data_IF_425875898071
#
_entry.id   IF_425875898071
#
_cell.length_a   1.000
_cell.length_b   1.000
_cell.length_c   1.000
_cell.angle_alpha   90.00
_cell.angle_beta   90.00
_cell.angle_gamma   90.00
#
_symmetry.space_group_name_H-M   'P 1'
#
loop_
_entity.id
_entity.type
_entity.pdbx_description
1 polymer ?
#
# COMPACT_ATOMS: atom_id res chain seq x y z
N UNK A 1 -1.46 -20.37 -19.81
CA UNK A 1 -2.20 -19.74 -18.46
C UNK A 1 -0.88 -20.13 -17.21
N UNK A 2 -0.41 -19.37 -17.00
CA UNK A 2 0.62 -19.62 -15.81
C UNK A 2 -0.18 -19.36 -14.46
N UNK A 3 0.07 -20.57 -13.77
CA UNK A 3 -0.07 -20.92 -12.48
C UNK A 3 1.07 -20.27 -11.56
N UNK A 4 0.40 -19.36 -10.28
CA UNK A 4 1.29 -19.12 -9.24
C UNK A 4 1.81 -20.10 -9.14
N UNK A 5 3.28 -20.14 -9.02
CA UNK A 5 4.45 -20.64 -8.85
C UNK A 5 4.12 -21.64 -7.52
N UNK A 6 3.28 -22.79 -7.64
CA UNK A 6 3.00 -23.07 -6.52
C UNK A 6 1.92 -22.44 -5.67
N UNK A 7 1.37 -22.49 -4.55
CA UNK A 7 0.27 -22.47 -3.83
C UNK A 7 0.65 -20.49 -2.77
N UNK A 8 1.45 -20.06 -3.98
CA UNK A 8 2.03 -18.98 -3.38
C UNK A 8 1.24 -17.56 -2.70
N UNK A 9 1.10 -16.88 -1.85
CA UNK A 9 -0.19 -16.12 -1.29
C UNK A 9 0.54 -14.43 -1.19
N UNK A 10 -0.18 -13.18 -0.88
CA UNK A 10 0.48 -12.21 -0.42
C UNK A 10 -0.15 -12.28 0.82
N UNK A 11 0.55 -11.55 1.60
CA UNK A 11 -0.10 -11.09 3.10
C UNK A 11 0.09 -9.41 3.23
N UNK A 12 -0.94 -8.78 3.46
CA UNK A 12 -1.02 -7.61 3.23
C UNK A 12 -1.33 -7.05 4.46
N UNK A 13 -0.17 -6.28 5.10
CA UNK A 13 -0.26 -6.02 6.51
C UNK A 13 -0.34 -4.51 6.80
N UNK A 14 -1.28 -3.82 7.29
CA UNK A 14 -1.51 -2.52 7.84
C UNK A 14 -2.74 -2.17 7.94
N UNK A 15 -3.14 -0.74 8.20
CA UNK A 15 -4.05 -0.40 7.98
C UNK A 15 -4.98 -0.60 7.15
N UNK A 16 -6.19 -0.59 7.81
CA UNK A 16 -7.58 -0.61 7.28
C UNK A 16 -8.66 0.06 7.87
N UNK A 17 -8.86 0.98 7.38
CA UNK A 17 -9.93 2.06 7.63
C UNK A 17 -11.20 2.10 6.83
N UNK A 18 -12.34 3.53 7.37
CA UNK A 18 -12.99 3.66 6.87
C UNK A 18 -12.64 4.98 6.27
N UNK A 19 -12.97 5.03 4.93
CA UNK A 19 -13.42 6.59 4.17
C UNK A 19 -14.48 7.23 4.10
N UNK A 20 -14.67 8.35 4.60
CA UNK A 20 -15.94 8.84 4.08
C UNK A 20 -15.81 10.15 3.44
N UNK A 21 -15.66 9.86 2.14
CA UNK A 21 -15.23 11.15 1.10
C UNK A 21 -16.50 12.03 0.65
N UNK A 22 -16.46 13.07 1.25
CA UNK A 22 -17.68 14.39 0.60
C UNK A 22 -16.80 15.49 0.16
N UNK A 23 -17.60 16.06 -0.40
CA UNK A 23 -17.34 17.45 -1.70
C UNK A 23 -18.61 18.20 -2.33
N UNK A 24 -18.35 18.74 -3.15
CA UNK A 24 -17.17 19.43 -3.15
C UNK A 24 -17.31 20.87 -2.33
N UNK A 25 -15.93 21.19 -1.54
CA UNK A 25 -16.31 22.52 0.13
C UNK A 25 -15.34 23.64 -0.72
N UNK A 26 -15.98 24.65 -1.33
CA UNK A 26 -15.76 25.54 -2.21
C UNK A 26 -15.24 26.81 -1.21
N UNK A 27 -15.35 26.46 0.04
CA UNK A 27 -14.50 27.37 1.00
C UNK A 27 -15.49 26.87 2.41
N UNK A 28 -14.32 26.97 3.62
CA UNK A 28 -14.63 26.94 4.44
C UNK A 28 -15.65 27.55 5.55
N UNK A 29 -16.17 26.68 6.49
CA UNK A 29 -17.67 27.22 7.28
C UNK A 29 -17.24 28.12 8.10
N UNK A 30 -17.70 29.49 8.45
CA UNK A 30 -17.36 30.34 9.84
C UNK A 30 -17.47 29.14 10.97
N UNK A 31 -16.91 29.39 12.05
CA UNK A 31 -17.28 28.67 13.02
C UNK A 31 -18.41 28.78 13.79
N UNK A 32 -19.35 27.62 14.20
CA UNK A 32 -20.80 27.20 14.01
C UNK A 32 -21.80 27.31 13.45
N UNK A 33 -21.09 27.32 12.18
CA UNK A 33 -22.16 27.21 10.86
C UNK A 33 -21.71 25.83 9.83
N UNK A 34 -22.77 25.57 9.63
CA UNK A 34 -22.88 24.38 8.64
C UNK A 34 -22.43 24.52 7.41
N UNK A 35 -21.77 24.16 6.63
CA UNK A 35 -21.96 23.86 4.94
C UNK A 35 -22.33 22.73 4.83
N UNK A 36 -23.19 22.80 3.55
CA UNK A 36 -24.41 21.53 2.88
C UNK A 36 -23.26 21.24 2.11
N UNK A 37 -22.75 19.47 1.23
CA UNK A 37 -22.01 19.09 0.60
C UNK A 37 -22.74 18.31 -0.46
N UNK A 38 -22.61 18.24 -1.93
CA UNK A 38 -23.16 17.74 -3.09
C UNK A 38 -23.33 16.52 -2.35
N UNK A 39 -22.46 16.13 -2.21
CA UNK A 39 -22.05 14.40 -2.34
C UNK A 39 -21.57 13.34 -1.11
N UNK A 40 -21.68 12.28 -0.78
CA UNK A 40 -20.84 11.99 0.12
C UNK A 40 -20.50 10.24 -0.31
N UNK A 41 -19.64 9.48 0.49
CA UNK A 41 -19.47 8.20 -0.24
C UNK A 41 -18.51 7.53 1.11
N UNK A 42 -19.13 6.86 1.61
CA UNK A 42 -18.69 6.19 2.81
C UNK A 42 -17.82 4.65 1.66
N UNK A 43 -16.61 4.20 2.54
CA UNK A 43 -15.63 3.38 1.68
C UNK A 43 -14.74 2.48 2.85
N UNK A 44 -14.23 1.50 2.44
CA UNK A 44 -13.34 0.72 2.74
C UNK A 44 -12.40 1.79 2.56
N UNK A 45 -11.04 1.88 3.11
CA UNK A 45 -9.92 2.65 2.82
C UNK A 45 -8.65 2.09 3.62
N UNK A 46 -7.33 2.77 3.85
CA UNK A 46 -6.74 2.70 4.36
C UNK A 46 -5.18 1.63 3.30
N UNK A 47 -4.38 1.65 3.36
CA UNK A 47 -3.27 1.41 2.51
C UNK A 47 -3.30 0.11 2.02
N UNK A 48 -3.58 -0.76 3.68
CA UNK A 48 -3.69 -2.33 3.40
C UNK A 48 -5.17 -2.64 2.86
N UNK A 49 -5.73 -2.36 3.11
CA UNK A 49 -7.38 -1.88 2.62
C UNK A 49 -7.53 -1.86 0.81
N UNK A 50 -6.97 -1.04 0.43
CA UNK A 50 -7.12 -0.72 -0.56
C UNK A 50 -6.09 -1.83 -1.66
N UNK A 51 -4.99 -1.65 -1.36
CA UNK A 51 -4.32 -3.02 -1.86
C UNK A 51 -5.19 -4.47 -1.52
N UNK A 52 -5.69 -4.89 -0.76
CA UNK A 52 -6.47 -5.98 -0.60
C UNK A 52 -7.56 -6.15 -1.49
N UNK A 53 -8.12 -4.98 -1.63
CA UNK A 53 -9.67 -4.61 -2.36
C UNK A 53 -8.81 -4.81 -4.08
N UNK A 54 -7.93 -4.17 -4.34
CA UNK A 54 -6.98 -4.43 -5.79
C UNK A 54 -7.14 -5.94 -5.87
N UNK A 55 -6.13 -6.64 -4.91
CA UNK A 55 -5.80 -7.64 -5.02
C UNK A 55 -7.01 -8.84 -5.22
N UNK A 56 -8.01 -8.52 -4.73
CA UNK A 56 -8.98 -9.39 -4.56
C UNK A 56 -10.18 -9.34 -6.02
N UNK A 57 -9.85 -8.11 -6.42
CA UNK A 57 -10.07 -8.25 -7.60
C UNK A 57 -9.65 -8.79 -8.77
N UNK A 58 -8.17 -8.36 -8.76
CA UNK A 58 -7.15 -9.32 -9.75
C UNK A 58 -7.49 -10.86 -9.40
N UNK A 59 -7.97 -11.58 -8.73
CA UNK A 59 -8.23 -12.78 -8.43
C UNK A 59 -7.11 -13.20 -7.89
N UNK A 60 -5.63 -12.48 -7.15
CA UNK A 60 -4.72 -12.67 -6.55
C UNK A 60 -4.52 -13.64 -5.23
N UNK A 61 -4.05 -14.34 -4.79
CA UNK A 61 -4.06 -15.18 -3.75
C UNK A 61 -3.37 -14.18 -2.38
N UNK A 62 -4.09 -13.87 -2.02
CA UNK A 62 -4.11 -12.88 -0.58
C UNK A 62 -4.64 -13.12 0.65
N UNK A 63 -4.24 -12.40 1.64
CA UNK A 63 -4.91 -12.45 3.14
C UNK A 63 -4.39 -11.20 3.48
N UNK A 64 -5.40 -9.85 4.01
CA UNK A 64 -5.25 -9.03 4.51
C UNK A 64 -4.88 -9.25 6.11
N UNK A 65 -4.09 -8.50 6.41
CA UNK A 65 -3.40 -8.88 8.29
C UNK A 65 -3.28 -7.66 8.56
N UNK A 66 -4.54 -7.35 9.55
CA UNK A 66 -5.07 -6.22 10.09
C UNK A 66 -5.62 -6.27 11.38
N UNK A 67 -5.67 -5.56 12.26
CA UNK A 67 -6.74 -5.60 13.60
C UNK A 67 -8.01 -5.03 13.11
N UNK A 68 -9.32 -4.67 13.88
CA UNK A 68 -10.06 -4.12 14.01
C UNK A 68 -10.67 -3.58 15.49
N UNK A 69 -11.87 -2.91 15.46
CA UNK A 69 -12.29 -1.76 16.80
C UNK A 69 -13.59 -2.95 17.41
N UNK A 70 -14.07 -2.27 18.24
CA UNK A 70 -15.39 -2.73 18.87
C UNK A 70 -16.75 -1.89 18.77
N UNK A 71 -16.93 -1.35 17.34
CA UNK A 71 -18.13 -0.27 16.86
C UNK A 71 -18.69 -0.62 16.05
N UNK A 72 -19.90 -0.60 15.59
CA UNK A 72 -20.66 -0.75 14.11
C UNK A 72 -19.80 -0.63 13.02
N UNK A 73 -18.78 0.64 12.88
CA UNK A 73 -18.29 0.64 11.63
C UNK A 73 -17.11 -0.36 11.32
N UNK A 74 -17.11 -1.15 12.96
CA UNK A 74 -15.98 -2.53 12.77
C UNK A 74 -16.61 -4.03 11.75
N UNK A 75 -18.17 -3.91 11.56
CA UNK A 75 -18.73 -5.14 11.56
C UNK A 75 -18.87 -4.42 10.14
N UNK A 76 -18.90 -3.15 9.91
CA UNK A 76 -19.33 -2.99 8.28
C UNK A 76 -18.32 -3.27 7.45
N UNK A 77 -17.01 -2.97 7.93
CA UNK A 77 -15.59 -2.54 7.66
C UNK A 77 -14.97 -4.11 7.60
N UNK A 78 -15.66 -4.98 8.02
CA UNK A 78 -14.96 -6.56 7.89
C UNK A 78 -15.68 -7.15 7.15
N UNK A 79 -16.89 -7.01 6.60
CA UNK A 79 -17.70 -7.42 5.70
C UNK A 79 -16.65 -7.36 4.29
N UNK A 80 -16.20 -6.70 3.99
CA UNK A 80 -15.24 -6.34 2.85
C UNK A 80 -13.70 -7.20 2.54
N UNK A 81 -13.59 -7.51 3.79
CA UNK A 81 -12.93 -8.56 4.19
C UNK A 81 -13.08 -9.81 4.27
N UNK A 82 -14.34 -10.24 4.17
CA UNK A 82 -14.90 -12.04 4.95
C UNK A 82 -13.94 -12.79 4.87
N UNK A 83 -12.87 -12.74 4.23
CA UNK A 83 -11.82 -14.23 4.30
C UNK A 83 -10.52 -13.73 5.26
N UNK A 84 -10.41 -12.89 5.29
CA UNK A 84 -9.32 -12.32 6.10
C UNK A 84 -9.83 -11.75 7.75
N UNK A 85 -10.87 -10.84 8.34
CA UNK A 85 -11.63 -10.39 9.30
C UNK A 85 -11.64 -11.15 10.32
N UNK A 86 -12.32 -12.31 9.83
CA UNK A 86 -12.36 -13.31 10.92
C UNK A 86 -11.22 -13.90 11.60
N UNK A 87 -9.71 -13.41 11.74
CA UNK A 87 -8.85 -13.30 11.93
C UNK A 87 -7.87 -12.51 12.45
N UNK A 88 -8.72 -11.17 12.57
CA UNK A 88 -8.19 -9.92 13.37
C UNK A 88 -8.30 -9.99 14.44
N UNK A 89 -6.99 -9.78 15.67
CA UNK A 89 -7.90 -9.48 16.78
C UNK A 89 -8.73 -7.95 16.96
N UNK A 90 -9.38 -8.51 18.13
CA UNK A 90 -10.45 -7.08 18.15
C UNK A 90 -9.82 -6.45 19.27
N UNK A 91 -10.11 -5.03 19.11
CA UNK A 91 -9.66 -3.94 20.69
C UNK A 91 -10.55 -3.07 20.71
N UNK A 92 -11.15 -3.15 22.12
CA UNK A 92 -12.20 -2.27 22.98
C UNK A 92 -11.68 -0.40 22.14
N UNK A 93 -12.08 -0.43 21.32
CA UNK A 93 -11.73 0.87 20.99
C UNK A 93 -12.87 1.31 19.47
N UNK A 94 -12.86 2.42 19.17
CA UNK A 94 -13.24 2.88 17.57
C UNK A 94 -12.65 2.39 16.84
N UNK A 95 -13.35 2.43 15.71
CA UNK A 95 -13.06 1.82 14.33
C UNK A 95 -12.10 3.24 13.97
N UNK A 96 -10.87 3.44 12.91
CA UNK A 96 -9.98 4.60 12.59
C UNK A 96 -11.07 4.62 10.95
N UNK A 97 -10.92 6.09 11.17
CA UNK A 97 -12.20 6.67 10.35
C UNK A 97 -11.22 7.91 9.55
N UNK A 98 -11.23 8.28 8.31
CA UNK A 98 -11.15 9.23 7.42
C UNK A 98 -12.03 9.97 6.85
N UNK A 99 -12.08 11.37 7.37
CA UNK A 99 -12.76 11.93 6.58
C UNK A 99 -12.43 12.93 5.51
N UNK A 100 -12.42 13.10 4.22
CA UNK A 100 -11.62 12.91 3.17
C UNK A 100 -12.77 14.52 2.72
N UNK A 101 -12.24 15.80 2.43
CA UNK A 101 -13.13 16.71 1.87
C UNK A 101 -12.51 17.04 0.66
N UNK A 102 -13.27 17.15 -0.25
CA UNK A 102 -12.43 17.38 -1.96
C UNK A 102 -12.32 18.83 -2.22
N UNK A 103 -12.00 19.69 -2.41
CA UNK A 103 -11.92 21.05 -3.08
C UNK A 103 -11.94 21.43 -4.36
N UNK A 104 -12.22 22.29 -5.43
CA UNK A 104 -12.92 22.90 -6.23
C UNK A 104 -11.74 22.38 -7.69
N UNK A 105 -10.72 22.28 -7.24
CA UNK A 105 -9.34 22.09 -7.72
C UNK A 105 -8.85 20.88 -7.57
N UNK A 106 -9.99 19.91 -7.05
CA UNK A 106 -9.69 18.54 -6.97
C UNK A 106 -8.52 17.71 -5.61
N UNK A 107 -8.35 19.05 -5.20
CA UNK A 107 -7.38 18.40 -3.48
C UNK A 107 -7.95 18.40 -2.90
N UNK A 108 -7.25 17.84 -2.06
CA UNK A 108 -8.11 17.07 -0.50
C UNK A 108 -7.76 17.90 0.87
N UNK A 109 -8.44 17.53 1.34
CA UNK A 109 -7.98 18.15 2.95
C UNK A 109 -8.83 16.30 3.72
N UNK A 110 -7.83 16.18 4.66
CA UNK A 110 -8.05 14.73 5.48
C UNK A 110 -7.82 15.00 6.88
N UNK A 111 -9.35 14.51 7.63
CA UNK A 111 -9.16 14.49 9.04
C UNK A 111 -9.05 12.84 9.53
N UNK A 112 -8.45 12.39 10.29
CA UNK A 112 -8.47 11.23 10.80
C UNK A 112 -7.89 11.05 12.10
N UNK A 113 -8.93 9.99 13.05
CA UNK A 113 -9.24 9.70 14.06
C UNK A 113 -8.11 8.44 14.16
N UNK A 114 -7.39 8.13 15.52
CA UNK A 114 -6.44 7.17 15.55
C UNK A 114 -6.80 5.46 15.83
N UNK A 115 -8.11 5.36 16.41
CA UNK A 115 -9.30 4.47 16.36
C UNK A 115 -8.21 2.97 16.50
N UNK A 116 -8.44 1.78 15.73
CA UNK A 116 -7.87 0.65 16.69
C UNK A 116 -6.60 0.27 15.31
N UNK A 117 -6.30 1.37 14.62
CA UNK A 117 -5.01 1.02 13.58
C UNK A 117 -3.66 1.11 14.35
N UNK A 118 -3.27 2.12 15.71
CA UNK A 118 -2.51 2.39 16.12
C UNK A 118 -2.25 1.48 17.28
N UNK A 119 -2.76 0.28 17.41
CA UNK A 119 -3.00 -0.54 18.07
C UNK A 119 -2.25 -2.24 17.92
N UNK A 120 -2.54 -2.12 16.66
CA UNK A 120 -1.78 -3.36 15.60
C UNK A 120 -0.45 -3.50 15.92
N UNK A 121 -0.17 -4.62 16.18
CA UNK A 121 0.99 -5.00 17.40
C UNK A 121 2.07 -5.69 16.58
N UNK A 122 3.26 -6.24 16.38
CA UNK A 122 4.08 -7.78 16.12
C UNK A 122 3.29 -8.91 16.57
N UNK A 123 2.57 -9.13 17.59
CA UNK A 123 1.71 -10.57 18.04
C UNK A 123 1.34 -10.39 17.51
N UNK A 124 0.09 -9.54 17.11
CA UNK A 124 -1.07 -9.78 16.13
C UNK A 124 -0.44 -10.23 14.73
N UNK A 125 -0.09 -9.56 13.99
CA UNK A 125 0.89 -9.77 12.86
C UNK A 125 1.27 -11.44 12.70
N UNK A 126 1.78 -11.93 13.70
CA UNK A 126 2.66 -13.22 13.52
C UNK A 126 1.86 -13.94 13.99
N UNK A 127 1.06 -13.86 14.50
CA UNK A 127 -0.45 -14.33 15.05
C UNK A 127 -1.53 -14.84 13.67
N UNK A 128 -1.60 -14.38 13.00
CA UNK A 128 -1.99 -14.28 11.61
C UNK A 128 -1.30 -14.38 10.22
N UNK A 129 -0.02 -14.98 10.44
CA UNK A 129 0.76 -15.35 9.34
C UNK A 129 1.22 -16.49 9.93
N UNK A 130 1.58 -17.81 8.98
CA UNK A 130 1.86 -19.08 9.07
C UNK A 130 2.86 -18.80 9.64
N UNK A 131 3.39 -20.29 10.36
CA UNK A 131 4.78 -20.15 11.01
C UNK A 131 6.16 -20.31 10.14
N UNK A 132 5.82 -20.52 8.80
CA UNK A 132 6.51 -20.93 7.59
C UNK A 132 6.24 -20.62 6.46
N UNK A 133 6.89 -19.84 5.64
CA UNK A 133 6.19 -19.19 4.39
C UNK A 133 6.70 -20.66 3.57
N UNK A 134 5.10 -20.62 2.35
CA UNK A 134 5.35 -21.06 1.35
C UNK A 134 6.35 -20.56 0.31
N UNK A 135 7.42 -21.41 -0.73
CA UNK A 135 7.72 -20.70 -1.62
C UNK A 135 6.96 -19.44 -2.61
N UNK A 136 7.97 -18.65 -2.47
CA UNK A 136 7.16 -17.29 -3.10
C UNK A 136 6.33 -16.40 -2.17
N UNK A 137 6.19 -17.13 -1.52
CA UNK A 137 4.92 -16.39 -0.36
C UNK A 137 5.53 -14.94 0.26
N UNK A 138 4.76 -13.43 -0.26
CA UNK A 138 5.43 -12.02 0.29
C UNK A 138 4.76 -11.54 1.18
N UNK A 139 5.20 -10.56 1.94
CA UNK A 139 4.61 -10.16 3.00
C UNK A 139 4.97 -8.53 2.85
N UNK A 140 3.95 -7.69 2.08
CA UNK A 140 3.44 -6.42 2.23
C UNK A 140 3.46 -5.90 3.48
N UNK A 141 4.42 -4.97 4.06
CA UNK A 141 3.64 -4.01 5.10
C UNK A 141 3.37 -2.12 4.31
N UNK A 142 2.57 -1.80 4.69
CA UNK A 142 2.08 -0.90 4.04
C UNK A 142 1.27 0.15 5.86
N UNK A 143 1.06 1.67 4.89
CA UNK A 143 0.84 2.35 6.06
C UNK A 143 1.21 2.64 7.29
N UNK A 144 3.11 2.38 7.28
CA UNK A 144 3.95 2.29 8.32
C UNK A 144 3.85 3.41 9.50
N UNK A 145 3.59 4.20 9.07
CA UNK A 145 3.67 5.52 9.99
C UNK A 145 1.97 6.16 10.80
N UNK A 146 0.83 5.02 10.30
CA UNK A 146 -0.34 5.03 10.56
C UNK A 146 -0.31 4.26 11.89
N UNK A 147 0.11 3.24 11.46
CA UNK A 147 -0.08 1.62 12.49
C UNK A 147 1.58 1.86 13.64
N UNK A 148 1.20 3.06 14.41
CA UNK A 148 2.41 3.19 15.48
C UNK A 148 3.01 2.58 16.43
N UNK A 149 2.18 1.47 17.13
CA UNK A 149 2.84 0.20 17.23
C UNK A 149 2.94 -0.89 16.72
N UNK A 150 3.11 -0.68 15.38
CA UNK A 150 3.79 -2.16 14.68
C UNK A 150 5.04 -1.05 14.08
N UNK A 151 5.18 0.05 14.49
CA UNK A 151 6.07 0.83 13.59
C UNK A 151 7.40 0.70 14.41
N UNK A 152 7.12 0.82 15.91
CA UNK A 152 7.82 0.07 16.93
C UNK A 152 8.67 -1.32 16.68
N UNK A 153 7.93 -1.89 16.57
CA UNK A 153 8.19 -3.39 16.51
C UNK A 153 9.03 -4.20 14.86
N UNK A 154 8.78 -2.74 14.56
CA UNK A 154 9.76 -3.04 12.89
C UNK A 154 11.13 -3.89 12.85
N UNK A 155 11.86 -4.08 13.35
CA UNK A 155 12.67 -4.26 13.44
C UNK A 155 13.04 -6.16 13.98
N UNK A 156 12.44 -6.12 15.03
CA UNK A 156 11.88 -7.51 15.48
C UNK A 156 10.90 -8.10 14.48
N UNK A 157 10.09 -7.70 14.15
CA UNK A 157 8.91 -8.22 13.00
C UNK A 157 9.68 -8.45 11.76
N UNK A 158 10.13 -7.49 10.89
CA UNK A 158 10.93 -8.09 9.60
C UNK A 158 12.38 -8.97 10.22
N UNK A 159 12.85 -8.93 10.91
CA UNK A 159 13.81 -10.14 11.59
C UNK A 159 13.24 -11.67 12.02
N UNK A 160 11.77 -11.94 11.98
CA UNK A 160 10.93 -12.36 12.32
C UNK A 160 10.74 -12.77 10.78
N UNK A 161 9.88 -12.36 10.18
CA UNK A 161 9.32 -12.68 9.13
C UNK A 161 10.68 -13.27 8.17
N UNK A 162 11.70 -12.68 8.11
CA UNK A 162 12.91 -13.44 7.00
C UNK A 162 13.04 -14.92 7.74
N UNK A 163 13.27 -14.95 9.40
CA UNK A 163 13.45 -16.19 9.94
C UNK A 163 12.36 -16.81 9.20
N UNK A 164 10.86 -16.76 9.03
CA UNK A 164 9.87 -17.83 8.55
C UNK A 164 9.85 -17.56 7.03
N UNK A 165 11.11 -17.38 6.62
CA UNK A 165 11.14 -17.60 5.01
C UNK A 165 10.40 -16.60 4.12
N UNK A 166 9.73 -15.45 4.51
CA UNK A 166 8.80 -14.51 3.85
C UNK A 166 10.19 -13.85 2.59
N UNK A 167 9.13 -13.36 1.80
CA UNK A 167 10.01 -12.17 0.81
C UNK A 167 9.17 -11.33 1.44
N UNK A 168 9.95 -9.37 1.46
CA UNK A 168 9.57 -8.53 2.40
C UNK A 168 9.13 -7.65 1.67
N UNK A 169 8.02 -7.27 1.08
CA UNK A 169 8.05 -5.66 0.60
C UNK A 169 7.80 -4.60 1.93
N UNK A 170 8.13 -3.22 1.55
CA UNK A 170 7.51 -2.45 2.23
C UNK A 170 7.00 -0.83 1.61
N UNK A 171 5.83 -0.62 2.04
CA UNK A 171 5.61 1.06 1.78
C UNK A 171 5.47 1.72 3.03
N UNK A 172 6.41 2.88 3.25
CA UNK A 172 6.35 3.49 4.39
C UNK A 172 5.39 4.30 3.96
N UNK A 173 4.97 5.09 2.82
CA UNK A 173 4.46 6.06 3.35
C UNK A 173 4.65 7.59 3.49
N UNK A 174 3.95 8.32 3.66
CA UNK A 174 4.57 9.75 4.04
C UNK A 174 4.78 10.02 5.52
N UNK A 175 6.10 10.52 6.27
CA UNK A 175 5.67 10.55 7.77
C UNK A 175 4.86 11.79 8.31
N UNK A 176 4.04 11.86 8.67
CA UNK A 176 3.24 12.93 9.13
C UNK A 176 4.00 14.31 9.60
N UNK A 177 5.25 14.06 10.17
CA UNK A 177 5.48 15.33 10.90
C UNK A 177 7.35 15.00 9.62
N UNK A 178 7.04 14.80 8.86
CA UNK A 178 8.52 14.77 7.56
C UNK A 178 9.35 13.68 7.77
N UNK A 179 10.61 13.98 7.02
CA UNK A 179 11.98 13.26 6.99
C UNK A 179 12.29 13.67 8.23
N UNK A 180 12.72 13.25 9.28
CA UNK A 180 14.19 13.34 10.20
C UNK A 180 15.41 12.79 9.91
N UNK A 181 16.10 12.96 10.46
CA UNK A 181 18.24 11.77 10.46
C UNK A 181 17.83 11.40 11.50
N UNK A 182 16.86 11.11 12.23
CA UNK A 182 16.19 10.19 13.75
C UNK A 182 15.94 9.15 12.75
N UNK A 183 14.46 9.46 12.08
CA UNK A 183 13.59 8.99 11.31
C UNK A 183 14.18 7.80 10.09
N UNK A 184 15.20 8.17 9.64
CA UNK A 184 16.40 7.80 8.42
C UNK A 184 17.25 6.64 8.86
N UNK A 185 17.87 7.30 10.12
CA UNK A 185 18.36 5.96 10.85
C UNK A 185 17.56 4.73 11.39
N UNK A 186 16.50 5.02 11.72
CA UNK A 186 15.76 4.29 12.52
C UNK A 186 15.41 3.45 11.11
N UNK A 187 14.82 3.44 9.80
CA UNK A 187 14.71 2.68 8.48
C UNK A 187 15.89 2.13 8.40
N UNK A 188 17.04 2.84 8.28
CA UNK A 188 18.15 2.29 7.45
C UNK A 188 18.71 1.06 8.39
N UNK A 189 18.05 0.54 9.52
CA UNK A 189 18.61 -0.17 10.65
C UNK A 189 17.71 -1.20 10.35
N UNK A 190 17.12 -1.43 9.57
CA UNK A 190 16.11 -2.62 9.28
C UNK A 190 15.94 -3.07 7.55
N UNK A 191 16.45 -2.03 6.85
CA UNK A 191 16.15 -2.15 5.02
C UNK A 191 16.68 -3.00 5.08
N UNK A 192 17.83 -4.06 5.51
CA UNK A 192 18.83 -4.93 5.27
C UNK A 192 17.70 -6.33 5.40
N UNK A 193 16.40 -6.47 5.79
CA UNK A 193 15.64 -7.16 5.86
C UNK A 193 14.87 -7.48 4.44
N UNK A 194 14.26 -6.63 3.71
CA UNK A 194 13.33 -5.98 2.91
C UNK A 194 13.92 -6.76 1.45
N UNK A 195 13.15 -6.92 0.40
CA UNK A 195 13.48 -7.29 -0.71
C UNK A 195 13.16 -6.70 -1.74
N UNK A 196 11.84 -5.41 -1.54
CA UNK A 196 11.28 -4.59 -2.00
C UNK A 196 11.14 -3.76 -1.07
N UNK A 197 11.42 -2.14 -1.82
CA UNK A 197 10.64 -0.64 -1.37
C UNK A 197 10.31 -0.17 -2.38
N UNK A 198 8.97 0.04 -1.93
CA UNK A 198 7.71 0.79 -2.79
C UNK A 198 7.37 2.22 -1.99
N UNK A 199 7.95 3.22 -2.81
CA UNK A 199 7.84 4.17 -2.50
C UNK A 199 7.58 5.07 -3.63
N UNK A 200 6.82 6.79 -3.51
CA UNK A 200 6.73 7.62 -4.47
C UNK A 200 8.26 8.15 -4.73
N UNK A 201 8.04 9.25 -5.79
CA UNK A 201 9.08 10.51 -5.74
C UNK A 201 9.50 10.66 -4.70
N UNK A 202 8.68 11.76 -3.71
CA UNK A 202 8.73 12.76 -2.75
C UNK A 202 9.48 11.63 -1.32
N UNK A 203 8.98 10.39 -1.56
CA UNK A 203 9.41 9.21 0.15
C UNK A 203 10.89 8.89 -0.45
N UNK A 204 11.07 8.47 -1.76
CA UNK A 204 12.41 8.65 -2.03
C UNK A 204 13.16 9.34 -1.95
N UNK A 205 13.10 10.77 -2.52
CA UNK A 205 13.95 11.71 -2.25
C UNK A 205 13.96 12.40 -0.73
N UNK A 206 12.65 11.75 0.26
CA UNK A 206 13.12 12.31 1.55
C UNK A 206 13.62 11.35 2.09
N UNK A 207 13.39 9.83 1.99
CA UNK A 207 14.20 9.21 2.81
C UNK A 207 15.83 9.19 2.17
N UNK A 208 16.14 8.73 1.30
CA UNK A 208 17.63 9.01 0.68
C UNK A 208 18.44 10.30 0.79
N UNK A 209 18.07 11.41 1.41
CA UNK A 209 18.18 12.44 1.26
C UNK A 209 18.98 13.47 0.40
N UNK A 210 18.46 13.04 -0.91
CA UNK A 210 18.99 13.00 -2.28
C UNK A 210 18.08 14.25 -3.03
N UNK A 211 18.38 14.37 -4.50
CA UNK A 211 17.84 15.69 -5.46
C UNK A 211 17.47 14.69 -6.91
N UNK A 212 18.84 14.05 -6.96
CA UNK A 212 18.53 12.54 -8.09
C UNK A 212 17.69 11.75 -7.95
N UNK A 213 16.49 11.74 -8.47
CA UNK A 213 15.48 10.49 -7.56
C UNK A 213 16.12 9.11 -8.23
N UNK A 214 17.10 8.83 -9.80
CA UNK A 214 17.68 6.96 -9.94
C UNK A 214 18.79 7.21 -9.03
N UNK A 215 19.62 7.97 -8.75
CA UNK A 215 20.72 8.00 -7.84
C UNK A 215 20.55 7.46 -6.52
N UNK A 216 18.60 8.29 -5.89
CA UNK A 216 18.40 7.96 -4.47
C UNK A 216 17.63 6.40 -4.32
N UNK A 217 17.32 6.34 -5.45
CA UNK A 217 16.08 5.06 -5.57
C UNK A 217 17.70 3.95 -5.36
N UNK A 218 18.72 4.14 -6.34
CA UNK A 218 19.19 3.02 -6.38
C UNK A 218 20.45 2.99 -4.85
N UNK A 219 20.86 3.95 -4.51
CA UNK A 219 21.64 4.23 -3.19
C UNK A 219 20.26 3.49 -1.91
N UNK A 220 18.95 3.36 -1.93
CA UNK A 220 18.26 2.69 -1.18
C UNK A 220 17.67 1.44 -1.49
N UNK A 221 18.37 0.93 -3.11
CA UNK A 221 18.32 -0.22 -2.98
C UNK A 221 19.59 -0.76 -2.76
N UNK A 222 20.68 -0.72 -2.50
CA UNK A 222 21.55 -0.62 -2.06
C UNK A 222 21.89 -1.56 -0.34
N UNK A 223 20.77 -0.68 0.13
CA UNK A 223 20.80 -0.89 1.68
C UNK A 223 19.62 -2.12 1.91
N UNK A 224 18.76 -3.07 0.66
CA UNK A 224 17.84 -3.59 0.77
C UNK A 224 18.87 -5.61 1.03
N UNK A 225 17.99 -6.50 1.27
CA UNK A 225 18.39 -7.52 0.81
C UNK A 225 18.99 -8.10 -0.35
N UNK A 226 19.91 -8.82 -0.08
CA UNK A 226 20.61 -9.37 -1.81
C UNK A 226 19.94 -9.63 -2.80
N UNK A 227 20.41 -8.96 -4.03
CA UNK A 227 18.65 -8.99 -4.80
C UNK A 227 17.71 -8.35 -5.08
N UNK A 228 17.95 -6.80 -3.83
CA UNK A 228 16.70 -6.66 -3.46
C UNK A 228 16.03 -5.42 -4.52
N UNK A 229 15.18 -4.34 -4.43
CA UNK A 229 15.02 -3.21 -5.23
C UNK A 229 14.29 -2.52 -5.22
N UNK A 230 14.29 -0.90 -5.12
CA UNK A 230 14.08 0.10 -5.02
C UNK A 230 13.01 0.50 -6.19
N UNK A 231 11.48 0.02 -5.99
CA UNK A 231 10.49 0.76 -6.91
C UNK A 231 9.76 1.96 -6.14
N UNK A 232 10.11 3.06 -7.63
CA UNK A 232 9.58 3.91 -7.30
C UNK A 232 8.28 4.76 -8.49
N UNK A 233 7.66 4.98 -7.56
CA UNK A 233 6.13 5.70 -8.28
C UNK A 233 5.99 6.98 -8.94
N UNK A 234 5.75 7.06 -9.89
CA UNK A 234 6.05 8.34 -10.38
C UNK A 234 5.18 9.11 -10.90
N UNK A 235 3.76 8.81 -10.72
CA UNK A 235 2.18 9.62 -11.06
C UNK A 235 2.44 9.21 -12.50
N UNK A 236 2.22 10.69 -12.99
CA UNK A 236 1.95 10.83 -14.75
C UNK A 236 2.83 10.27 -15.23
N UNK A 237 4.32 10.11 -14.93
CA UNK A 237 5.53 9.73 -15.38
C UNK A 237 5.76 8.09 -15.56
N UNK A 238 4.81 7.63 -14.67
CA UNK A 238 5.25 5.93 -14.58
C UNK A 238 5.49 5.39 -13.14
N UNK A 239 6.45 4.57 -13.55
CA UNK A 239 6.72 4.32 -12.56
C UNK A 239 8.51 3.51 -12.84
N UNK A 240 9.52 3.61 -12.00
CA UNK A 240 10.70 2.75 -12.01
C UNK A 240 11.38 1.86 -10.97
N UNK A 241 12.43 0.92 -11.28
CA UNK A 241 12.89 0.13 -10.55
C UNK A 241 14.25 0.29 -10.64
N UNK A 242 14.79 0.52 -9.56
CA UNK A 242 16.22 0.94 -9.14
C UNK A 242 16.91 -0.83 -8.46
N UNK A 243 17.86 -1.38 -8.96
CA UNK A 243 18.64 -2.46 -8.34
C UNK A 243 20.03 -2.25 -8.42
N UNK A 244 20.90 -3.38 -8.14
CA UNK A 244 21.99 -3.49 -8.85
C UNK A 244 22.19 -3.60 -10.23
N UNK A 245 21.68 -4.37 -10.99
CA UNK A 245 21.58 -3.57 -12.32
C UNK A 245 21.48 -2.58 -12.74
N UNK A 246 20.02 -1.35 -12.20
CA UNK A 246 21.15 -0.65 -13.23
C UNK A 246 18.96 -0.23 -12.72
N UNK A 247 18.52 1.05 -13.57
CA UNK A 247 17.12 1.57 -13.41
C UNK A 247 16.68 1.11 -14.56
N UNK A 248 15.53 0.41 -13.93
CA UNK A 248 14.27 0.16 -15.53
C UNK A 248 13.14 1.47 -15.42
N UNK A 249 12.87 1.72 -15.89
CA UNK A 249 11.45 2.63 -15.97
C UNK A 249 10.05 2.28 -16.73
N UNK A 250 9.04 2.35 -16.76
CA UNK A 250 7.96 2.14 -17.66
C UNK A 250 6.77 3.37 -17.68
N UNK A 251 6.65 3.93 -18.81
CA UNK A 251 5.83 5.48 -18.43
C UNK A 251 4.28 4.67 -18.27
N UNK A 252 3.78 5.99 -17.76
CA UNK A 252 2.58 5.71 -17.42
C UNK A 252 1.95 5.59 -18.43
N UNK A 253 0.12 4.91 -18.46
CA UNK A 253 -0.76 4.77 -18.99
C UNK A 253 -1.46 6.02 -19.33
N UNK A 254 -1.89 7.07 -20.39
CA UNK A 254 -2.60 8.02 -20.30
C UNK A 254 -4.21 7.75 -20.34
N UNK A 255 -4.63 8.19 -19.01
CA UNK A 255 -6.36 8.30 -18.32
C UNK A 255 -6.67 9.57 -18.13
N UNK A 256 -7.73 9.63 -18.30
CA UNK A 256 -8.52 10.80 -17.38
C UNK A 256 -8.89 10.33 -15.51
N UNK A 257 -8.09 11.52 -15.15
CA UNK A 257 -8.00 11.21 -13.89
C UNK A 257 -9.46 11.18 -13.19
N UNK A 258 -10.24 10.48 -12.20
CA UNK A 258 -10.98 11.22 -11.43
C UNK A 258 -10.85 11.24 -10.24
N UNK A 259 -10.29 9.93 -9.52
CA UNK A 259 -9.97 9.58 -8.45
C UNK A 259 -8.86 9.34 -7.47
N UNK A 260 -7.57 10.30 -7.44
CA UNK A 260 -6.28 9.27 -6.99
C UNK A 260 -5.97 8.52 -6.07
N UNK A 261 -6.87 8.64 -5.26
CA UNK A 261 -6.81 7.78 -3.79
C UNK A 261 -6.54 6.94 -3.52
N UNK A 262 -5.66 6.41 -3.35
CA UNK A 262 -5.07 4.70 -3.46
C UNK A 262 -4.51 4.60 -4.74
N UNK A 263 -3.89 5.28 -5.33
CA UNK A 263 -3.42 4.71 -6.78
C UNK A 263 -2.04 3.87 -6.17
N UNK A 264 -1.21 4.69 -5.18
CA UNK A 264 0.08 3.79 -4.67
C UNK A 264 -0.59 2.46 -4.33
N UNK A 265 -1.54 2.13 -3.53
CA UNK A 265 -1.95 1.13 -2.98
C UNK A 265 -2.34 -0.11 -4.15
N UNK A 266 -2.75 0.43 -4.88
CA UNK A 266 -3.53 -0.18 -6.32
C UNK A 266 -1.89 -0.57 -7.41
N UNK A 267 -1.29 0.07 -7.23
CA UNK A 267 0.58 -0.16 -8.31
C UNK A 267 0.75 -1.55 -6.87
N UNK A 268 0.78 -1.04 -5.70
CA UNK A 268 1.56 -2.24 -5.07
C UNK A 268 1.05 -3.59 -5.63
N UNK A 269 -0.06 -3.78 -5.36
CA UNK A 269 -1.21 -4.81 -5.87
C UNK A 269 -0.82 -5.39 -6.87
N UNK A 270 -0.68 -4.70 -8.26
CA UNK A 270 -0.27 -5.13 -9.62
C UNK A 270 0.73 -5.37 -9.76
N UNK A 271 2.05 -4.52 -8.80
CA UNK A 271 2.95 -4.84 -9.02
C UNK A 271 3.73 -6.63 -8.38
N UNK A 272 3.48 -6.43 -7.27
CA UNK A 272 3.62 -7.33 -6.30
C UNK A 272 2.77 -9.00 -6.75
N UNK A 273 1.68 -8.75 -7.09
CA UNK A 273 0.52 -9.69 -8.07
C UNK A 273 1.47 -10.38 -9.59
N UNK A 274 1.87 -9.55 -9.92
CA UNK A 274 3.12 -9.84 -11.16
C UNK A 274 4.11 -10.93 -10.63
N UNK A 275 5.11 -10.04 -9.80
CA UNK A 275 5.97 -11.03 -9.35
C UNK A 275 5.66 -12.41 -8.57
N UNK A 276 4.40 -12.35 -7.88
CA UNK A 276 4.05 -13.51 -6.84
C UNK A 276 3.17 -14.75 -8.60
N UNK A 277 3.23 -14.21 -9.36
CA UNK A 277 3.18 -14.88 -10.57
C UNK A 277 4.46 -15.31 -11.86
N UNK A 278 5.72 -14.99 -11.34
CA UNK A 278 6.75 -14.90 -11.79
C UNK A 278 7.54 -14.32 -12.98
N UNK A 279 6.22 -13.28 -12.97
CA UNK A 279 6.51 -12.05 -14.23
C UNK A 279 7.90 -11.18 -13.59
N UNK A 280 8.80 -11.32 -14.47
CA UNK A 280 9.52 -10.54 -14.80
C UNK A 280 9.46 -8.37 -13.90
N UNK A 281 10.36 -7.87 -13.05
CA UNK A 281 10.60 -6.87 -12.98
C UNK A 281 9.57 -5.74 -13.75
N UNK A 282 10.27 -5.67 -15.18
CA UNK A 282 9.36 -4.54 -16.21
C UNK A 282 7.85 -5.03 -16.37
N UNK A 283 7.35 -6.16 -16.28
CA UNK A 283 6.20 -7.14 -16.65
C UNK A 283 5.54 -6.41 -15.31
N UNK A 284 6.24 -6.58 -13.99
CA UNK A 284 5.60 -6.23 -12.77
C UNK A 284 5.31 -5.14 -12.82
N UNK A 285 6.19 -3.78 -12.56
CA UNK A 285 5.78 -2.14 -13.01
C UNK A 285 4.49 -1.86 -14.13
N UNK A 286 4.41 -2.54 -15.49
CA UNK A 286 3.50 -2.45 -16.31
C UNK A 286 2.68 -2.76 -15.29
N UNK A 287 2.36 -4.23 -14.64
CA UNK A 287 1.38 -4.41 -14.31
C UNK A 287 0.83 -3.27 -12.92
N UNK A 288 1.50 -2.89 -12.27
CA UNK A 288 1.44 -1.54 -11.31
C UNK A 288 1.19 -0.74 -11.59
N UNK A 289 1.35 0.10 -13.58
CA UNK A 289 0.42 1.39 -14.00
C UNK A 289 -0.76 0.57 -14.56
N UNK A 290 -1.05 -0.35 -15.01
CA UNK A 290 -1.93 -0.41 -15.44
C UNK A 290 -3.23 -0.39 -14.12
N UNK A 291 -2.87 -1.10 -13.33
CA UNK A 291 -3.79 -1.66 -12.30
C UNK A 291 -4.10 -0.22 -11.20
N UNK A 292 -2.78 0.95 -11.21
CA UNK A 292 -3.04 2.22 -10.88
C UNK A 292 -4.20 3.04 -11.83
N UNK A 293 -3.84 2.55 -13.05
CA UNK A 293 -4.31 3.92 -13.53
C UNK A 293 -6.04 3.39 -13.74
N UNK A 294 -5.96 2.43 -13.84
CA UNK A 294 -7.75 1.96 -14.04
C UNK A 294 -8.38 2.62 -12.70
N UNK A 295 -7.81 1.99 -11.50
CA UNK A 295 -8.51 2.18 -10.35
C UNK A 295 -8.79 4.15 -9.98
N UNK A 296 -7.52 5.12 -10.97
CA UNK A 296 -7.68 6.45 -11.04
C UNK A 296 -8.74 7.11 -12.04
N UNK A 297 -8.83 6.43 -12.76
CA UNK A 297 -9.77 6.89 -13.92
C UNK A 297 -11.23 6.19 -13.74
N UNK A 298 -11.96 5.61 -12.73
CA UNK A 298 -12.85 4.95 -12.30
C UNK A 298 -14.12 5.42 -11.35
N UNK A 299 -15.12 5.62 -11.36
CA UNK A 299 -15.91 6.33 -10.14
C UNK A 299 -17.04 5.60 -10.56
N UNK A 300 -17.72 4.29 -9.92
CA UNK A 300 -17.19 3.94 -8.81
C UNK A 300 -15.67 2.87 -9.11
N UNK A 301 -14.64 2.72 -8.42
CA UNK A 301 -13.30 2.34 -8.25
C UNK A 301 -13.35 1.15 -9.36
N UNK A 302 -12.96 0.79 -10.35
CA UNK A 302 -13.02 -0.85 -11.06
C UNK A 302 -11.09 -0.82 -11.23
N UNK A 303 -11.27 -2.09 -10.98
CA UNK A 303 -9.73 -2.73 -11.47
C UNK A 303 -9.35 -3.59 -12.51
N UNK A 304 -9.00 -3.52 -13.32
CA UNK A 304 -8.47 -4.63 -14.61
C UNK A 304 -8.54 -6.39 -14.07
N UNK A 305 -9.09 -7.25 -14.93
CA UNK A 305 -9.02 -8.91 -14.36
C UNK A 305 -7.28 -9.34 -14.74
N UNK A 306 -7.11 -10.32 -14.50
CA UNK A 306 -5.65 -11.23 -14.62
C UNK A 306 -6.10 -11.51 -16.13
N UNK A 307 -6.77 -11.58 -16.86
CA UNK A 307 -6.77 -11.60 -18.19
C UNK A 307 -6.34 -11.14 -19.17
N UNK A 308 -6.92 -9.73 -18.90
CA UNK A 308 -6.69 -8.19 -19.64
C UNK A 308 -4.89 -7.79 -19.17
N UNK A 309 -4.90 -8.34 -17.69
CA UNK A 309 -3.18 -7.81 -17.37
C UNK A 309 -2.18 -8.58 -18.14
N UNK A 310 -2.93 -10.30 -18.45
CA UNK A 310 -1.75 -10.78 -18.88
C UNK A 310 -1.55 -10.90 -20.71
N UNK A 311 -2.66 -9.62 -21.49
CA UNK A 311 -2.50 -9.64 -22.46
C UNK A 311 -1.37 -8.54 -22.82
N UNK A 312 -1.47 -8.16 -22.33
CA UNK A 312 -0.08 -6.78 -22.19
C UNK A 312 0.97 -7.25 -21.61
N UNK A 313 1.36 -8.53 -21.11
CA UNK A 313 2.63 -8.97 -20.50
C UNK A 313 3.58 -9.50 -21.77
N UNK A 314 2.83 -9.69 -23.26
CA UNK A 314 3.18 -10.45 -24.35
C UNK A 314 3.54 -9.63 -25.36
N UNK A 315 3.58 -8.04 -25.19
CA UNK A 315 3.54 -7.18 -26.28
C UNK A 315 4.82 -6.45 -26.26
N UNK A 316 6.32 -7.04 -26.11
CA UNK A 316 7.44 -7.29 -26.50
C UNK A 316 8.04 -7.66 -27.55
#
# INVERSE_FOLDING_TARGET
MLKPASDATLYVVGNINIDLIMGTLHQWPARGTEAMLEHSALRPGGSAGNCALALAALGTPHRAVANQGDDHFSSWLAGYFADSAPFWPRYACETSLTVGLTHPDNERTFFSNQGHIVRLCRQDVLMQLPPRAAPGDIVLLCGTFLCLRLFVDYPELLAALRHRGFQIAVDTGWPPEGWSDGLRRQIAGWLGYCDYLLLNEVETLGLAQGADLPLAGQRLAAQLAAGGACVIKRGGDGAMVCDAQGVLSCAADAVTIVDTIGAGDSFNAGFLSALLYGYNRRQALRWGIRVASQAISSSPRQYPDRASLQSFAGEE
#
